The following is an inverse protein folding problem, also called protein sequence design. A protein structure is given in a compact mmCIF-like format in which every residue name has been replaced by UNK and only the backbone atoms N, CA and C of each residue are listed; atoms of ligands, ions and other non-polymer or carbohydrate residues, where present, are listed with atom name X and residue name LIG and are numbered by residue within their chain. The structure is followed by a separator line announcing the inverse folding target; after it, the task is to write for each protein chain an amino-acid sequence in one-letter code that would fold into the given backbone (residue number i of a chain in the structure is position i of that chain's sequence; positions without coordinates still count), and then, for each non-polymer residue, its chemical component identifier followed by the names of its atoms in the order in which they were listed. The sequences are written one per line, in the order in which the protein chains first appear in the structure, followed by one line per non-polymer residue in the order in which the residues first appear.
data_IF_794910536101
#
_entry.id   IF_794910536101
#
_cell.length_a   1.000
_cell.length_b   1.000
_cell.length_c   1.000
_cell.angle_alpha   90.00
_cell.angle_beta   90.00
_cell.angle_gamma   90.00
#
_symmetry.space_group_name_H-M   'P 1'
#
loop_
_entity.id
_entity.type
_entity.pdbx_description
1 polymer ?
#
# COMPACT_ATOMS: atom_id res chain seq x y z
N UNK A 1 -16.13 13.72 3.22
CA UNK A 1 -15.76 13.48 2.16
C UNK A 1 -14.05 13.51 2.65
N UNK A 2 -13.63 12.75 2.90
CA UNK A 2 -12.41 12.14 2.90
C UNK A 2 -11.34 11.88 2.41
N UNK A 3 -11.80 11.64 0.52
CA UNK A 3 -11.22 11.69 -0.31
C UNK A 3 -11.52 12.89 -1.11
N UNK A 4 -10.85 13.62 -1.65
CA UNK A 4 -11.01 14.92 -2.93
C UNK A 4 -11.60 13.24 -4.06
N UNK A 5 -12.42 13.30 -4.26
CA UNK A 5 -12.57 12.18 -5.21
C UNK A 5 -11.83 12.92 -6.91
N UNK A 6 -11.68 14.14 -6.91
CA UNK A 6 -11.43 14.90 -8.63
C UNK A 6 -9.87 14.61 -8.55
N UNK A 7 -9.48 14.53 -7.32
CA UNK A 7 -7.81 14.87 -7.36
C UNK A 7 -7.14 13.38 -7.34
N UNK A 8 -5.68 12.81 -7.95
CA UNK A 8 -5.52 11.91 -7.56
C UNK A 8 -4.27 12.16 -5.87
N UNK A 9 -4.01 11.08 -5.53
CA UNK A 9 -3.19 10.66 -4.41
C UNK A 9 -1.71 11.48 -4.55
N UNK A 10 -1.38 11.87 -3.69
CA UNK A 10 0.45 12.34 -3.71
C UNK A 10 1.34 10.91 -3.89
N UNK A 11 2.56 11.68 -4.50
CA UNK A 11 3.55 10.32 -4.75
C UNK A 11 3.45 9.94 -3.31
N UNK A 12 4.14 10.63 -2.33
CA UNK A 12 4.02 11.09 -0.48
C UNK A 12 3.52 9.45 -0.41
N UNK A 13 2.75 8.35 -0.98
CA UNK A 13 1.81 7.30 -0.67
C UNK A 13 3.15 6.17 -1.21
N UNK A 14 3.76 6.87 -2.16
CA UNK A 14 4.98 5.40 -2.27
C UNK A 14 5.76 5.31 -1.10
N UNK A 15 6.31 6.76 -0.63
CA UNK A 15 7.01 6.78 0.16
C UNK A 15 6.60 5.54 1.52
N UNK A 16 5.44 5.80 1.74
CA UNK A 16 4.68 5.51 3.15
C UNK A 16 4.14 3.77 2.50
N UNK A 17 4.15 3.33 1.61
CA UNK A 17 4.19 1.86 0.80
C UNK A 17 5.74 1.39 1.60
N UNK A 18 6.88 1.93 0.74
CA UNK A 18 7.94 1.64 1.19
C UNK A 18 8.42 1.69 2.61
N UNK A 19 7.91 2.20 3.24
CA UNK A 19 8.47 2.19 5.03
C UNK A 19 7.41 1.28 5.34
N UNK A 20 6.31 0.81 4.58
CA UNK A 20 6.05 -0.59 5.46
C UNK A 20 4.31 0.31 6.23
N UNK A 21 4.57 1.39 6.90
CA UNK A 21 3.54 2.12 7.72
C UNK A 21 2.40 2.62 6.79
N UNK A 22 2.45 2.87 5.15
CA UNK A 22 1.11 3.23 4.24
C UNK A 22 -0.04 2.22 4.64
N UNK A 23 -0.24 1.05 4.77
CA UNK A 23 -1.19 0.12 4.86
C UNK A 23 -1.91 0.36 6.10
N UNK A 24 -0.97 0.54 7.07
CA UNK A 24 -1.83 1.53 8.50
C UNK A 24 -2.40 2.65 8.57
N UNK A 25 -1.74 3.15 7.44
CA UNK A 25 -2.20 4.71 7.71
C UNK A 25 -3.51 5.06 6.95
N UNK A 26 -3.53 4.11 5.42
CA UNK A 26 -4.33 3.76 4.94
C UNK A 26 -5.90 3.53 5.53
N UNK A 27 -5.36 2.38 6.25
CA UNK A 27 -6.26 1.35 7.54
C UNK A 27 -7.19 2.85 8.24
N UNK A 28 -6.13 3.22 9.29
CA UNK A 28 -6.94 3.98 9.67
C UNK A 28 -7.35 5.55 9.36
N UNK A 29 -7.32 5.81 8.19
CA UNK A 29 -7.56 6.61 7.57
C UNK A 29 -9.24 6.45 7.00
N UNK A 30 -9.42 5.30 6.37
CA UNK A 30 -10.48 4.86 6.11
C UNK A 30 -11.41 4.50 7.11
N UNK A 31 -11.11 3.64 8.24
CA UNK A 31 -11.76 3.80 9.45
C UNK A 31 -12.44 4.97 9.92
N UNK A 32 -11.78 5.98 10.28
CA UNK A 32 -11.93 7.52 10.52
C UNK A 32 -13.25 8.15 9.62
N UNK A 33 -13.37 7.45 8.70
CA UNK A 33 -13.98 7.74 7.85
C UNK A 33 -15.84 7.72 8.07
N UNK A 34 -16.89 9.00 7.60
CA UNK A 34 -17.50 9.39 8.00
C UNK A 34 -18.74 8.49 7.03
N UNK A 35 -17.87 7.73 5.76
CA UNK A 35 -19.00 7.15 4.90
C UNK A 35 -18.43 5.36 5.05
N UNK A 36 -19.79 5.17 5.27
CA UNK A 36 -19.87 3.77 5.25
C UNK A 36 -18.41 2.54 4.12
N UNK A 37 -19.10 3.30 2.76
CA UNK A 37 -18.10 2.48 2.06
C UNK A 37 -16.51 2.68 2.02
N UNK A 38 -16.00 3.60 2.53
CA UNK A 38 -14.92 4.24 2.94
C UNK A 38 -14.13 3.00 4.01
N UNK A 39 -15.26 3.02 4.96
CA UNK A 39 -14.54 2.15 6.13
C UNK A 39 -14.46 0.93 5.65
N UNK A 40 -15.22 0.27 4.55
CA UNK A 40 -14.98 -1.23 4.30
C UNK A 40 -13.74 -1.16 3.22
N UNK A 41 -13.49 -0.29 2.66
CA UNK A 41 -11.95 -0.08 2.44
C UNK A 41 -11.02 -0.13 2.96
N UNK A 42 -10.91 0.65 4.43
CA UNK A 42 -10.43 -0.31 5.75
C UNK A 42 -9.75 -1.45 5.38
N UNK A 43 -10.74 -2.25 5.78
CA UNK A 43 -10.64 -3.91 5.73
C UNK A 43 -9.81 -4.04 4.50
N UNK A 44 -9.77 -4.20 3.42
CA UNK A 44 -9.03 -4.06 2.50
C UNK A 44 -7.65 -3.71 2.63
N UNK A 45 -7.49 -2.73 3.14
CA UNK A 45 -6.10 -2.63 3.09
C UNK A 45 -5.14 -3.28 4.54
N UNK A 46 -5.85 -4.57 5.28
CA UNK A 46 -5.26 -5.55 6.41
C UNK A 46 -4.64 -6.36 5.36
N UNK A 47 -5.10 -6.41 3.91
CA UNK A 47 -4.39 -7.39 2.91
C UNK A 47 -3.66 -7.36 2.25
N UNK A 48 -2.79 -6.12 2.95
CA UNK A 48 -1.59 -5.29 1.91
C UNK A 48 -1.65 -5.21 0.43
N UNK A 49 -0.75 -5.89 0.04
CA UNK A 49 -0.63 -5.81 -1.86
C UNK A 49 -2.18 -6.04 -2.02
N UNK A 50 -2.43 -7.05 -1.73
CA UNK A 50 -3.76 -8.16 -2.59
C UNK A 50 -5.02 -7.13 -2.16
N UNK A 51 -5.33 -6.49 -0.90
CA UNK A 51 -5.84 -5.37 -0.87
C UNK A 51 -5.66 -3.69 -2.08
N UNK A 52 -4.54 -3.18 -1.82
CA UNK A 52 -4.40 -2.17 -2.83
C UNK A 52 -4.99 -2.65 -4.18
N UNK A 53 -4.30 -3.53 -4.92
CA UNK A 53 -4.91 -4.84 -5.87
C UNK A 53 -6.76 -4.18 -6.15
N UNK A 54 -6.85 -5.10 -5.25
CA UNK A 54 -8.63 -4.92 -5.15
C UNK A 54 -9.54 -3.49 -5.13
N UNK A 55 -8.53 -2.83 -4.39
CA UNK A 55 -8.82 -1.29 -4.32
C UNK A 55 -8.89 -0.29 -5.67
N UNK A 56 -7.52 -0.44 -6.58
CA UNK A 56 -7.26 0.07 -7.24
C UNK A 56 -8.34 -0.49 -8.66
N UNK A 57 -8.67 -1.36 -8.99
CA UNK A 57 -9.34 -2.01 -9.82
C UNK A 57 -11.26 -1.95 -9.65
N UNK A 58 -11.39 -2.05 -8.25
CA UNK A 58 -12.93 -1.30 -7.60
C UNK A 58 -13.11 0.08 -7.74
N UNK A 59 -12.36 1.53 -7.62
CA UNK A 59 -12.41 2.57 -7.77
C UNK A 59 -11.44 3.17 -8.69
N UNK A 60 -10.83 2.84 -9.61
CA UNK A 60 -10.47 3.23 -10.95
C UNK A 60 -10.79 4.51 -11.54
N UNK A 61 -12.15 4.49 -11.74
CA UNK A 61 -13.58 5.00 -12.64
C UNK A 61 -14.21 6.27 -11.32
N UNK A 62 -14.52 5.52 -10.35
CA UNK A 62 -14.87 6.62 -8.98
C UNK A 62 -14.59 7.03 -8.44
N UNK A 63 -13.62 6.84 -7.75
CA UNK A 63 -12.29 7.62 -6.86
C UNK A 63 -11.01 7.73 -7.16
N UNK A 64 -10.54 8.54 -8.26
CA UNK A 64 -9.36 8.57 -8.52
C UNK A 64 -8.60 8.97 -7.61
N UNK A 65 -8.94 9.61 -6.18
CA UNK A 65 -7.76 9.55 -5.07
C UNK A 65 -7.50 8.10 -4.61
N UNK A 66 -8.62 7.49 -3.96
CA UNK A 66 -8.61 6.02 -3.81
C UNK A 66 -7.53 5.20 -4.89
N UNK A 67 -8.30 5.19 -6.00
CA UNK A 67 -7.43 4.09 -6.60
C UNK A 67 -6.02 4.72 -6.56
N UNK A 68 -5.77 5.96 -6.93
CA UNK A 68 -3.82 6.20 -6.80
C UNK A 68 -3.88 6.12 -5.64
N UNK A 69 -3.89 6.19 -4.32
CA UNK A 69 -3.49 5.50 -3.33
C UNK A 69 -2.83 4.49 -3.83
N UNK A 70 -3.65 3.89 -3.84
CA UNK A 70 -4.21 1.71 -3.71
C UNK A 70 -2.98 1.35 -4.35
N UNK A 71 -2.58 2.29 -5.58
CA UNK A 71 -1.81 1.98 -6.98
C UNK A 71 -0.33 2.32 -6.33
N UNK A 72 -0.21 3.80 -5.32
CA UNK A 72 0.88 4.06 -4.90
C UNK A 72 1.78 3.28 -3.65
N UNK A 73 0.82 2.78 -3.18
CA UNK A 73 1.11 1.82 -2.02
C UNK A 73 1.41 0.72 -2.48
N UNK A 74 0.80 0.01 -3.28
CA UNK A 74 1.41 -1.09 -4.22
C UNK A 74 2.93 -0.97 -4.79
N UNK A 75 2.91 0.15 -5.57
CA UNK A 75 4.16 0.44 -6.02
C UNK A 75 5.62 0.27 -4.89
N UNK A 76 5.14 1.35 -3.69
CA UNK A 76 5.93 1.29 -2.62
C UNK A 76 6.57 -0.24 -2.41
N UNK A 77 5.05 -0.88 -2.17
CA UNK A 77 5.89 -2.33 -1.63
C UNK A 77 6.47 -2.83 -2.62
N UNK A 78 6.13 -3.06 -4.00
CA UNK A 78 6.79 -3.67 -4.49
C UNK A 78 8.20 -3.43 -4.64
N UNK A 79 8.50 -2.14 -4.01
CA UNK A 79 10.28 -1.28 -4.01
C UNK A 79 10.75 -2.13 -3.20
N UNK A 80 10.12 -2.34 -1.60
CA UNK A 80 10.29 -2.93 -0.61
C UNK A 80 10.78 -4.67 -0.89
N UNK A 81 10.24 -5.08 -1.83
CA UNK A 81 10.56 -6.68 -2.18
C UNK A 81 11.49 -6.17 -3.19
N UNK A 82 11.26 -6.19 -3.98
CA UNK A 82 12.82 -5.87 -4.80
C UNK A 82 13.93 -6.09 -4.21
N UNK A 83 14.17 -4.70 -3.09
CA UNK A 83 15.11 -4.13 -1.77
C UNK A 83 15.50 -5.75 -1.50
N UNK A 84 14.63 -6.38 -1.10
CA UNK A 84 14.76 -7.49 0.26
C UNK A 84 15.41 -8.36 -0.67
N UNK A 85 14.59 -8.77 -1.88
CA UNK A 85 15.55 -9.83 -2.84
C UNK A 85 17.20 -9.42 -3.38
N UNK A 86 17.27 -8.33 -3.91
CA UNK A 86 18.68 -7.60 -3.49
C UNK A 86 19.83 -7.99 -2.61
N UNK A 87 19.12 -7.73 -1.46
CA UNK A 87 20.27 -7.89 -0.25
C UNK A 87 19.94 -9.19 0.21
N UNK A 88 19.05 -9.93 -0.14
CA UNK A 88 19.06 -11.48 0.37
C UNK A 88 20.05 -12.13 -1.10
N UNK A 89 19.88 -11.69 -2.31
CA UNK A 89 20.50 -12.21 -3.26
C UNK A 89 22.16 -11.88 -3.49
N UNK A 90 22.51 -10.53 -2.61
CA UNK A 90 23.92 -10.23 -2.08
C UNK A 90 24.82 -10.72 -1.16
N UNK A 91 24.24 -11.60 -0.34
CA UNK A 91 24.81 -12.91 0.70
C UNK A 91 24.97 -11.40 1.63
N UNK A 92 24.22 -10.57 2.13
CA UNK A 92 24.01 -9.52 2.69
C UNK A 92 23.66 -10.31 4.20
N UNK A 93 22.82 -11.06 3.84
CA UNK A 93 21.66 -11.56 4.89
C UNK A 93 21.72 -12.99 4.47
N UNK A 94 22.47 -13.59 3.96
CA UNK A 94 23.02 -15.32 3.94
C UNK A 94 22.66 -16.12 5.72
N UNK A 95 21.70 -17.11 6.14
CA UNK A 95 21.81 -17.39 7.21
C UNK A 95 23.00 -18.13 7.48
N UNK A 96 23.59 -17.70 7.89
CA UNK A 96 25.17 -18.49 9.32
C UNK A 96 24.65 -19.95 8.74
N UNK A 97 24.24 -20.50 8.12
CA UNK A 97 23.69 -21.95 8.08
C UNK A 97 24.72 -22.81 6.92
N UNK A 98 25.70 -22.37 6.53
CA UNK A 98 26.56 -23.12 5.66
C UNK A 98 28.04 -23.58 6.13
N UNK A 99 28.51 -23.29 7.82
CA UNK A 99 29.73 -22.79 8.87
C UNK A 99 29.21 -24.01 9.69
N UNK A 100 28.69 -24.92 9.85
CA UNK A 100 28.39 -26.02 10.50
C UNK A 100 28.89 -27.28 9.64
#
# INVERSE_FOLDING_TARGET
MVWDISRKASKVWILLGFIGIGQLVALIYSLVSKNDKDRVFGVFFILGWLGDIIIYFIEKDKDKYLSSMALYLLIGEIIIILFAVLLFASGIFAPAVIAA
#
